data_IF_490941718424
#
_entry.id   IF_490941718424
#
_cell.length_a   1.000
_cell.length_b   1.000
_cell.length_c   1.000
_cell.angle_alpha   90.00
_cell.angle_beta   90.00
_cell.angle_gamma   90.00
#
_symmetry.space_group_name_H-M   'P 1'
#
loop_
_entity.id
_entity.type
_entity.pdbx_description
1 polymer ?
#
# COMPACT_ATOMS: atom_id res chain seq x y z
N UNK A 1 -16.75 -29.13 -2.79
CA UNK A 1 -15.75 -29.43 -1.31
C UNK A 1 -16.49 -28.91 -0.35
N UNK A 2 -16.37 -29.71 0.34
CA UNK A 2 -17.69 -29.66 1.80
C UNK A 2 -17.21 -28.67 3.04
N UNK A 3 -17.28 -27.66 3.18
CA UNK A 3 -17.30 -27.22 4.49
C UNK A 3 -18.16 -27.75 5.51
N UNK A 4 -16.86 -28.39 6.80
CA UNK A 4 -17.46 -29.03 7.61
C UNK A 4 -17.49 -28.15 9.19
N UNK A 5 -17.18 -26.98 8.58
CA UNK A 5 -16.83 -25.72 9.80
C UNK A 5 -16.96 -26.34 10.79
N UNK A 6 -18.28 -26.78 11.48
CA UNK A 6 -18.16 -26.94 13.01
C UNK A 6 -18.73 -28.10 13.36
N UNK A 7 -18.79 -29.17 14.23
CA UNK A 7 -18.85 -30.37 14.89
C UNK A 7 -20.40 -30.06 15.31
N UNK A 8 -21.43 -31.06 15.01
CA UNK A 8 -22.78 -31.53 15.26
C UNK A 8 -23.16 -32.33 16.71
N UNK A 9 -23.31 -31.91 18.04
CA UNK A 9 -23.13 -32.08 19.22
C UNK A 9 -24.02 -33.40 19.01
N UNK A 10 -23.50 -34.76 19.75
CA UNK A 10 -24.58 -35.66 20.21
C UNK A 10 -23.62 -36.08 21.53
N UNK A 11 -24.92 -36.02 22.63
CA UNK A 11 -24.23 -36.73 23.92
C UNK A 11 -23.33 -36.14 24.86
N UNK A 12 -24.34 -35.06 26.03
CA UNK A 12 -23.08 -34.81 26.71
C UNK A 12 -23.96 -33.10 27.58
N UNK A 13 -23.66 -32.79 28.46
CA UNK A 13 -24.60 -31.59 29.18
C UNK A 13 -25.69 -30.40 28.15
N UNK A 14 -26.36 -30.00 28.60
CA UNK A 14 -26.94 -29.26 27.22
C UNK A 14 -26.09 -28.32 27.55
N UNK A 15 -25.68 -27.10 26.08
CA UNK A 15 -24.75 -26.39 25.81
C UNK A 15 -25.59 -25.36 26.75
N UNK A 16 -24.73 -24.04 27.90
CA UNK A 16 -25.34 -23.68 28.63
C UNK A 16 -24.87 -22.41 27.73
N UNK A 17 -25.46 -22.14 26.95
CA UNK A 17 -26.30 -20.53 26.48
C UNK A 17 -25.48 -19.50 26.11
N UNK A 18 -24.20 -19.52 26.03
CA UNK A 18 -23.48 -18.61 25.78
C UNK A 18 -22.02 -19.20 24.63
N UNK A 19 -21.76 -20.15 24.02
CA UNK A 19 -21.18 -20.80 23.04
C UNK A 19 -21.19 -19.42 21.75
N UNK A 20 -20.44 -18.83 21.60
CA UNK A 20 -20.43 -18.28 20.18
C UNK A 20 -19.62 -19.21 19.02
N UNK A 21 -19.94 -19.01 18.00
CA UNK A 21 -19.72 -19.99 16.80
C UNK A 21 -17.89 -19.89 16.76
N UNK A 22 -17.48 -21.09 16.71
CA UNK A 22 -16.80 -21.67 16.99
C UNK A 22 -15.91 -22.74 15.66
N UNK A 23 -15.13 -21.95 14.91
CA UNK A 23 -14.60 -22.79 13.76
C UNK A 23 -12.68 -23.19 14.34
N UNK A 24 -12.49 -24.32 13.71
CA UNK A 24 -11.10 -25.13 14.48
C UNK A 24 -10.73 -24.79 13.57
N UNK A 25 -9.24 -23.68 13.44
CA UNK A 25 -8.56 -23.42 12.33
C UNK A 25 -7.10 -23.88 12.89
N UNK A 26 -6.18 -24.84 12.19
CA UNK A 26 -5.17 -24.83 11.74
C UNK A 26 -4.00 -23.82 11.03
N UNK A 27 -3.38 -23.75 12.16
CA UNK A 27 -2.24 -22.39 12.46
C UNK A 27 -0.36 -23.28 12.07
N UNK A 28 0.05 -22.26 11.52
CA UNK A 28 1.50 -22.66 11.48
C UNK A 28 2.14 -22.83 13.10
N UNK A 29 3.01 -22.85 13.75
CA UNK A 29 3.52 -22.73 14.47
C UNK A 29 4.47 -21.54 14.65
N UNK A 30 4.49 -20.58 13.94
CA UNK A 30 5.35 -19.68 13.20
C UNK A 30 3.99 -18.67 13.19
N UNK A 31 3.02 -18.73 13.45
CA UNK A 31 1.40 -18.23 13.52
C UNK A 31 1.22 -17.66 14.98
N UNK A 32 1.13 -18.86 15.47
CA UNK A 32 1.22 -18.87 17.12
C UNK A 32 1.94 -17.92 17.79
N UNK A 33 3.48 -18.40 17.43
CA UNK A 33 4.58 -17.31 18.24
C UNK A 33 3.81 -15.80 17.63
N UNK A 34 4.25 -15.21 16.96
CA UNK A 34 3.65 -14.05 16.23
C UNK A 34 2.36 -13.47 17.08
N UNK A 35 1.06 -14.59 17.12
CA UNK A 35 0.17 -14.02 18.17
C UNK A 35 -0.07 -14.35 19.47
N UNK A 36 1.13 -15.15 20.22
CA UNK A 36 1.37 -15.29 21.34
C UNK A 36 2.72 -13.54 21.60
N UNK A 37 3.22 -12.98 20.77
CA UNK A 37 3.99 -12.09 21.04
C UNK A 37 3.01 -10.89 20.77
N UNK A 38 1.93 -10.99 20.48
CA UNK A 38 1.10 -9.78 19.56
C UNK A 38 0.33 -9.72 21.13
N UNK A 39 0.41 -11.07 21.75
CA UNK A 39 -1.08 -10.81 23.27
C UNK A 39 -0.36 -10.14 24.19
N UNK A 40 1.14 -10.57 24.32
CA UNK A 40 1.95 -9.93 25.67
C UNK A 40 1.88 -8.44 24.99
N UNK A 41 2.34 -7.70 23.81
CA UNK A 41 2.26 -6.55 23.68
C UNK A 41 1.29 -5.49 23.76
N UNK A 42 -0.16 -6.25 23.90
CA UNK A 42 -1.90 -5.31 24.20
C UNK A 42 -2.49 -5.78 25.07
N UNK A 43 -1.46 -7.17 26.18
CA UNK A 43 -2.27 -7.49 27.75
C UNK A 43 -3.61 -7.78 27.54
N UNK A 44 -3.62 -8.93 26.60
CA UNK A 44 -4.97 -9.60 25.84
C UNK A 44 -5.06 -10.99 27.12
N UNK A 45 -6.35 -10.92 27.28
CA UNK A 45 -6.18 -12.36 28.17
C UNK A 45 -6.02 -13.87 27.90
N UNK A 46 -6.70 -13.80 26.06
CA UNK A 46 -6.71 -14.87 25.58
C UNK A 46 -6.29 -15.14 24.04
N UNK A 47 -5.98 -16.40 23.57
CA UNK A 47 -6.06 -16.62 22.09
C UNK A 47 -7.41 -16.25 21.66
N UNK A 48 -8.17 -16.85 22.09
CA UNK A 48 -9.87 -15.96 21.06
C UNK A 48 -9.80 -14.91 21.15
N UNK A 49 -9.44 -14.15 22.50
CA UNK A 49 -9.82 -12.70 22.30
C UNK A 49 -8.61 -11.80 21.42
N UNK A 50 -7.62 -12.26 21.92
CA UNK A 50 -6.79 -11.59 20.72
C UNK A 50 -7.09 -11.93 19.01
N UNK A 51 -7.45 -13.00 18.42
CA UNK A 51 -7.99 -13.37 17.10
C UNK A 51 -9.10 -12.36 17.27
N UNK A 52 -9.89 -12.04 17.68
CA UNK A 52 -11.28 -11.37 17.73
C UNK A 52 -11.03 -9.92 16.98
N UNK A 53 -10.00 -9.43 18.32
CA UNK A 53 -9.14 -8.25 18.01
C UNK A 53 -8.73 -7.88 17.03
N UNK A 54 -8.12 -9.00 16.10
CA UNK A 54 -6.87 -9.09 14.72
C UNK A 54 -8.24 -8.90 13.98
N UNK A 55 -9.30 -9.66 13.86
CA UNK A 55 -10.30 -9.85 12.96
C UNK A 55 -10.67 -8.88 12.52
N UNK A 56 -11.22 -7.38 13.90
CA UNK A 56 -11.85 -6.54 13.72
C UNK A 56 -10.77 -5.80 13.66
N UNK A 57 -9.73 -5.48 13.45
CA UNK A 57 -8.96 -4.76 13.08
C UNK A 57 -8.87 -4.70 11.75
N UNK A 58 -8.37 -5.96 10.78
CA UNK A 58 -7.91 -6.31 9.83
C UNK A 58 -9.10 -5.71 9.00
N UNK A 59 -10.43 -5.99 9.66
CA UNK A 59 -11.97 -5.84 9.09
C UNK A 59 -12.24 -4.53 8.65
N UNK A 60 -11.48 -3.60 9.55
CA UNK A 60 -11.78 -2.40 10.02
C UNK A 60 -10.95 -1.71 9.38
N UNK A 61 -9.56 -2.08 9.02
CA UNK A 61 -8.73 -1.55 7.70
C UNK A 61 -9.39 -1.65 6.36
N UNK A 62 -10.27 -0.99 5.72
CA UNK A 62 -10.15 -1.15 4.51
C UNK A 62 -8.79 -0.60 4.16
N UNK A 63 -8.10 -1.10 3.74
CA UNK A 63 -6.74 -0.52 2.56
C UNK A 63 -7.41 0.37 2.03
N UNK A 64 -6.84 1.34 2.20
CA UNK A 64 -6.61 2.41 0.91
C UNK A 64 -6.16 1.53 0.06
N UNK A 65 -6.75 1.78 -1.85
CA UNK A 65 -5.51 1.29 -2.46
C UNK A 65 -4.41 1.88 -2.43
N UNK A 66 -3.41 1.32 -2.59
CA UNK A 66 -1.87 2.39 -2.20
C UNK A 66 -2.00 3.52 -3.17
N UNK A 67 -1.57 4.70 -2.44
CA UNK A 67 -2.07 5.93 -3.04
C UNK A 67 -1.85 5.63 -4.83
N UNK A 68 -2.19 5.25 -5.41
CA UNK A 68 -1.88 5.54 -7.21
C UNK A 68 -1.66 7.38 -7.13
N UNK A 69 -0.40 7.06 -7.84
CA UNK A 69 0.46 8.53 -7.65
C UNK A 69 -0.93 9.74 -7.92
N UNK A 70 -0.68 10.29 -6.49
CA UNK A 70 -1.79 11.43 -6.16
C UNK A 70 -1.65 12.62 -7.56
N UNK A 71 -2.22 13.14 -7.98
CA UNK A 71 -1.93 14.20 -9.13
C UNK A 71 -1.32 15.53 -8.47
N UNK A 72 -1.63 15.96 -7.46
CA UNK A 72 -0.91 16.82 -6.35
C UNK A 72 0.43 16.40 -6.60
N UNK A 73 1.16 15.29 -5.95
CA UNK A 73 2.60 15.03 -6.01
C UNK A 73 3.49 15.30 -7.18
N UNK A 74 2.47 14.80 -8.46
CA UNK A 74 3.55 15.04 -9.48
C UNK A 74 3.49 16.38 -10.16
N UNK A 75 2.17 17.20 -9.43
CA UNK A 75 2.05 19.02 -9.95
C UNK A 75 3.20 19.58 -8.70
N UNK A 76 2.91 19.25 -7.70
CA UNK A 76 4.56 19.91 -6.54
C UNK A 76 5.63 19.40 -7.15
N UNK A 77 5.95 17.90 -7.93
CA UNK A 77 6.98 17.55 -8.57
C UNK A 77 7.41 18.81 -9.07
N UNK A 78 7.04 18.78 -10.51
CA UNK A 78 7.15 19.91 -11.27
C UNK A 78 7.42 21.33 -11.48
N UNK A 79 6.46 22.02 -10.25
CA UNK A 79 6.46 22.97 -9.12
C UNK A 79 7.91 23.57 -8.71
N UNK A 80 8.69 22.89 -8.19
CA UNK A 80 9.79 22.35 -7.47
C UNK A 80 11.09 22.59 -8.42
N UNK A 81 10.90 21.54 -9.77
CA UNK A 81 12.13 21.83 -10.79
C UNK A 81 11.73 23.00 -11.31
N UNK A 82 10.58 23.72 -11.76
CA UNK A 82 10.74 25.19 -12.66
C UNK A 82 11.37 25.72 -11.76
N UNK A 83 11.09 25.90 -10.03
CA UNK A 83 11.88 26.84 -9.31
C UNK A 83 13.33 26.86 -9.58
N UNK A 84 13.58 24.94 -9.07
CA UNK A 84 15.01 25.15 -9.37
C UNK A 84 15.82 25.49 -10.74
N UNK A 85 15.41 25.31 -11.64
CA UNK A 85 15.42 25.49 -12.99
C UNK A 85 16.35 27.14 -13.37
N UNK A 86 15.38 27.86 -13.02
CA UNK A 86 14.85 29.48 -12.34
C UNK A 86 16.34 29.91 -11.81
N UNK A 87 16.80 29.11 -10.52
CA UNK A 87 17.58 30.04 -9.81
C UNK A 87 18.76 29.54 -10.44
N UNK A 88 19.05 27.88 -11.30
CA UNK A 88 20.14 27.91 -12.21
C UNK A 88 20.34 29.01 -13.58
N UNK A 89 19.43 28.98 -14.02
CA UNK A 89 19.55 30.03 -15.25
C UNK A 89 20.42 31.17 -15.05
N UNK A 90 21.70 31.78 -15.31
CA UNK A 90 22.26 33.23 -15.69
C UNK A 90 21.43 34.03 -15.94
N UNK A 91 21.26 35.11 -14.51
CA UNK A 91 20.26 36.24 -14.98
C UNK A 91 20.67 37.67 -15.76
N UNK A 92 21.65 37.10 -16.64
CA UNK A 92 22.24 38.30 -18.21
C UNK A 92 21.76 38.29 -19.31
N UNK A 93 20.77 36.34 -19.43
CA UNK A 93 20.43 36.04 -20.42
C UNK A 93 19.26 36.75 -21.44
N UNK A 94 19.10 36.68 -22.16
CA UNK A 94 17.55 37.23 -22.94
C UNK A 94 16.20 36.35 -22.61
N UNK A 95 15.29 36.52 -22.17
CA UNK A 95 13.89 36.08 -21.69
C UNK A 95 13.92 35.01 -22.46
N UNK A 96 13.79 35.02 -23.85
CA UNK A 96 13.30 34.28 -25.01
C UNK A 96 14.27 32.93 -24.92
N UNK A 97 15.42 33.06 -24.70
CA UNK A 97 16.36 31.96 -24.83
C UNK A 97 16.27 31.06 -23.46
N UNK A 98 16.22 32.13 -22.47
CA UNK A 98 15.71 31.28 -21.16
C UNK A 98 14.41 30.09 -21.23
N UNK A 99 13.67 30.26 -21.68
CA UNK A 99 12.06 29.97 -22.53
C UNK A 99 12.61 28.48 -23.01
N UNK A 100 13.50 29.09 -24.37
CA UNK A 100 13.78 27.93 -25.02
C UNK A 100 14.64 26.93 -24.56
N UNK A 101 16.29 27.27 -23.72
CA UNK A 101 16.67 26.16 -22.95
C UNK A 101 16.17 25.61 -22.08
N UNK A 102 14.91 26.46 -21.47
CA UNK A 102 13.80 25.30 -20.28
C UNK A 102 12.97 24.22 -20.93
N UNK A 103 13.01 24.58 -22.25
CA UNK A 103 11.52 23.76 -23.29
C UNK A 103 12.89 22.21 -23.36
N UNK A 104 14.46 22.81 -23.55
CA UNK A 104 15.37 21.66 -24.19
C UNK A 104 15.56 21.20 -22.84
N UNK A 105 16.16 21.51 -21.42
CA UNK A 105 16.21 20.85 -20.22
C UNK A 105 14.91 19.93 -20.26
N UNK A 106 13.52 20.58 -19.76
CA UNK A 106 12.26 19.67 -19.44
C UNK A 106 12.31 18.30 -20.58
N UNK A 107 12.36 18.72 -22.05
CA UNK A 107 11.99 17.64 -22.84
C UNK A 107 13.54 16.61 -22.87
N UNK A 108 14.44 17.36 -22.38
CA UNK A 108 15.49 16.29 -22.36
C UNK A 108 16.13 16.30 -24.02
N UNK A 109 17.64 15.68 -24.21
CA UNK A 109 17.96 15.53 -25.46
C UNK A 109 17.66 14.53 -26.61
N UNK A 110 17.73 14.57 -27.54
CA UNK A 110 16.90 13.98 -28.60
C UNK A 110 17.81 12.38 -28.37
N UNK A 111 18.75 12.16 -28.40
CA UNK A 111 19.84 10.81 -27.60
C UNK A 111 18.95 9.97 -26.74
N UNK A 112 18.04 11.06 -25.29
CA UNK A 112 17.53 10.37 -24.29
C UNK A 112 16.65 9.66 -24.81
N UNK A 113 15.50 10.31 -25.71
CA UNK A 113 14.24 9.75 -25.85
C UNK A 113 13.68 8.25 -25.94
N UNK A 114 14.75 7.38 -26.66
CA UNK A 114 14.70 5.85 -26.64
C UNK A 114 14.96 5.37 -25.06
N UNK A 115 15.01 6.30 -24.35
CA UNK A 115 15.56 5.48 -22.55
C UNK A 115 14.36 6.26 -21.83
N UNK A 116 13.50 6.32 -22.43
CA UNK A 116 12.53 7.24 -21.59
C UNK A 116 11.25 5.81 -21.86
N UNK A 117 11.27 5.67 -20.40
CA UNK A 117 10.56 3.98 -19.94
C UNK A 117 9.20 4.75 -20.30
N UNK A 118 8.46 6.23 -19.78
CA UNK A 118 7.10 6.54 -19.61
C UNK A 118 6.88 7.52 -21.25
N UNK A 119 7.68 7.01 -22.67
CA UNK A 119 6.96 7.30 -23.10
C UNK A 119 6.52 6.13 -24.20
N UNK A 120 5.39 6.04 -24.90
CA UNK A 120 4.68 4.67 -25.59
C UNK A 120 6.19 4.82 -26.90
N UNK A 121 6.68 3.85 -26.98
CA UNK A 121 7.73 3.14 -28.19
C UNK A 121 6.78 3.48 -29.50
N UNK A 122 7.93 4.11 -30.42
CA UNK A 122 7.43 4.46 -31.69
C UNK A 122 7.13 3.22 -32.23
N UNK A 123 5.88 2.68 -32.44
CA UNK A 123 5.67 1.73 -33.95
C UNK A 123 6.26 2.27 -35.03
N UNK A 124 7.23 1.35 -35.22
CA UNK A 124 8.21 1.33 -36.69
C UNK A 124 7.23 1.20 -37.63
N UNK A 125 7.86 1.90 -38.99
CA UNK A 125 6.90 1.50 -40.45
C UNK A 125 8.03 0.79 -40.63
#
# INVERSE_FOLDING_TARGET
MAIRDIPKKRRGRPSTGGRREGIMVRLEPAQFEALDGWIKKHAVESRPEAIRRLVELGLKVKTPARPVSTPGRRLRAQELAIKAIDKMIDPSAPPEERAQRRRRLTTGPTEFREDRVDLPKAKGK
#
